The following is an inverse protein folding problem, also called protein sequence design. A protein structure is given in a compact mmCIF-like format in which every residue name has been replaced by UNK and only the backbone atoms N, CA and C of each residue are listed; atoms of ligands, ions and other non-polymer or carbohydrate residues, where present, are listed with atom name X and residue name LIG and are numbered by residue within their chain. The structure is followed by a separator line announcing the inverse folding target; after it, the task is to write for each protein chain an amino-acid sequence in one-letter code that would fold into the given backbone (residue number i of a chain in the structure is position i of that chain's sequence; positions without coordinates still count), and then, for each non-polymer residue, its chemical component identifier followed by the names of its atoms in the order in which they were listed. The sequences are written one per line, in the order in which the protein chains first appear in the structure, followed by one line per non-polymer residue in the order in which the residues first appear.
data_IF_549574556989
#
_entry.id   IF_549574556989
#
_cell.length_a   1.000
_cell.length_b   1.000
_cell.length_c   1.000
_cell.angle_alpha   90.00
_cell.angle_beta   90.00
_cell.angle_gamma   90.00
#
_symmetry.space_group_name_H-M   'P 1'
#
loop_
_entity.id
_entity.type
_entity.pdbx_description
1 polymer ?
#
# COMPACT_ATOMS: atom_id res chain seq x y z
N UNK A 1 32.18 24.20 -47.82
CA UNK A 1 31.68 23.05 -46.96
C UNK A 1 30.70 23.55 -45.80
N UNK A 2 29.38 23.10 -45.94
CA UNK A 2 28.62 23.58 -44.91
C UNK A 2 27.92 22.85 -44.38
N UNK A 3 28.39 22.65 -42.58
CA UNK A 3 27.98 22.03 -41.40
C UNK A 3 26.89 22.34 -41.41
N UNK A 4 25.78 21.56 -41.67
CA UNK A 4 24.12 21.38 -41.13
C UNK A 4 24.02 21.18 -39.53
N UNK A 5 23.76 21.42 -38.50
CA UNK A 5 23.68 21.42 -37.22
C UNK A 5 22.12 20.97 -36.81
N UNK A 6 22.28 19.48 -36.50
CA UNK A 6 20.80 18.87 -36.70
C UNK A 6 20.98 19.28 -34.83
N UNK A 7 19.67 19.98 -34.93
CA UNK A 7 19.67 20.14 -33.22
C UNK A 7 18.44 19.51 -33.16
N UNK A 8 18.57 17.92 -31.76
CA UNK A 8 17.39 17.39 -32.06
C UNK A 8 17.09 17.93 -30.61
N UNK A 9 15.56 17.91 -30.80
CA UNK A 9 14.94 19.21 -29.45
C UNK A 9 14.39 17.40 -28.65
N UNK A 10 15.25 17.01 -27.43
CA UNK A 10 14.41 16.09 -26.56
C UNK A 10 13.48 16.77 -25.83
N UNK A 11 12.06 16.34 -26.18
CA UNK A 11 10.70 16.37 -25.79
C UNK A 11 10.98 15.30 -24.98
N UNK A 12 10.91 15.71 -23.34
CA UNK A 12 10.69 15.19 -22.24
C UNK A 12 9.28 15.15 -21.60
N UNK A 13 8.40 13.58 -21.97
CA UNK A 13 7.08 13.57 -21.76
C UNK A 13 7.32 13.51 -20.15
N UNK A 14 7.57 14.15 -19.48
CA UNK A 14 6.97 13.75 -17.66
C UNK A 14 5.42 13.17 -17.60
N UNK A 15 5.50 12.05 -17.43
CA UNK A 15 4.27 10.89 -16.97
C UNK A 15 3.34 11.83 -15.53
N UNK A 16 2.49 12.32 -15.79
CA UNK A 16 1.84 12.92 -14.58
C UNK A 16 1.72 12.11 -13.80
N UNK A 17 2.04 11.79 -12.63
CA UNK A 17 1.32 10.79 -11.40
C UNK A 17 0.37 11.30 -11.35
N UNK A 18 -0.96 9.72 -11.46
CA UNK A 18 -1.94 9.80 -11.35
C UNK A 18 -2.51 9.82 -9.58
N UNK A 19 -2.72 10.08 -8.58
CA UNK A 19 -2.43 9.96 -7.49
C UNK A 19 -4.40 9.26 -7.33
N UNK A 20 -4.30 8.61 -6.07
CA UNK A 20 -5.76 7.94 -5.45
C UNK A 20 -6.61 8.75 -5.15
N UNK A 21 -7.86 8.81 -5.66
CA UNK A 21 -9.07 9.90 -4.61
C UNK A 21 -8.95 9.33 -3.51
N UNK A 22 -9.18 10.04 -2.61
CA UNK A 22 -9.25 10.15 -1.33
C UNK A 22 -10.90 10.08 -0.97
N UNK A 23 -11.25 9.48 0.13
CA UNK A 23 -12.28 9.12 0.77
C UNK A 23 -13.61 8.56 -0.20
N UNK A 24 -13.05 8.34 -1.16
CA UNK A 24 -13.92 7.24 -2.19
C UNK A 24 -13.77 5.54 -1.66
N UNK A 25 -14.69 5.12 -1.43
CA UNK A 25 -15.01 3.91 -1.43
C UNK A 25 -15.11 2.97 -2.93
N UNK A 26 -14.10 2.03 -3.07
CA UNK A 26 -13.32 1.42 -3.72
C UNK A 26 -13.68 -0.12 -3.97
N UNK A 27 -13.79 -1.19 -4.79
CA UNK A 27 -14.22 -2.65 -4.58
C UNK A 27 -12.99 -3.29 -5.42
N UNK A 28 -12.41 -3.99 -4.95
CA UNK A 28 -11.53 -5.08 -5.73
C UNK A 28 -11.40 -6.73 -5.72
N UNK A 29 -11.55 -7.34 -6.76
CA UNK A 29 -11.37 -8.87 -6.13
C UNK A 29 -10.01 -9.74 -6.31
N UNK A 30 -9.46 -10.34 -5.34
CA UNK A 30 -8.49 -10.69 -5.70
C UNK A 30 -8.87 -12.74 -5.75
N UNK A 31 -8.53 -12.60 -7.02
CA UNK A 31 -8.40 -14.55 -7.42
C UNK A 31 -8.06 -15.71 -6.22
N UNK A 32 -6.58 -15.41 -5.69
CA UNK A 32 -6.18 -16.33 -5.20
C UNK A 32 -5.57 -15.56 -3.91
N UNK A 33 -5.04 -16.71 -3.06
CA UNK A 33 -3.65 -15.75 -2.18
C UNK A 33 -2.21 -16.30 -3.19
N UNK A 34 -1.48 -15.29 -2.99
CA UNK A 34 -0.64 -15.27 -3.81
C UNK A 34 0.94 -16.12 -3.71
N UNK A 35 0.73 -17.10 -2.57
CA UNK A 35 1.56 -18.43 -3.13
C UNK A 35 0.77 -19.59 -3.15
N UNK A 36 -0.41 -19.71 -4.15
CA UNK A 36 -1.30 -20.66 -4.57
C UNK A 36 -2.19 -20.30 -6.05
N UNK A 37 -1.38 -19.21 -5.93
CA UNK A 37 -1.47 -18.54 -7.94
C UNK A 37 -1.46 -19.98 -8.96
N UNK A 38 -2.21 -20.41 -9.31
CA UNK A 38 -2.06 -21.22 -10.62
C UNK A 38 -1.55 -20.39 -11.82
N UNK A 39 -0.44 -21.03 -12.35
CA UNK A 39 0.87 -20.13 -13.26
C UNK A 39 -0.29 -19.50 -14.45
N UNK A 40 -0.10 -18.35 -15.46
CA UNK A 40 0.79 -17.70 -14.76
C UNK A 40 0.78 -16.98 -13.59
N UNK A 41 1.75 -16.28 -13.12
CA UNK A 41 1.73 -15.45 -11.91
C UNK A 41 1.24 -14.02 -12.22
N UNK A 42 0.34 -13.47 -11.83
CA UNK A 42 -0.34 -12.53 -11.89
C UNK A 42 -0.51 -11.60 -11.12
N UNK A 43 0.30 -10.39 -10.55
CA UNK A 43 -0.19 -9.78 -8.83
C UNK A 43 -1.44 -9.13 -8.80
N UNK A 44 -2.25 -8.46 -9.76
CA UNK A 44 -3.24 -8.50 -10.33
C UNK A 44 -4.53 -9.03 -9.18
N UNK A 45 -4.04 -10.06 -9.70
CA UNK A 45 -4.56 -11.33 -8.86
C UNK A 45 -4.95 -11.67 -7.40
N UNK A 46 -3.98 -10.98 -6.89
CA UNK A 46 -3.54 -11.18 -5.38
C UNK A 46 -3.08 -9.91 -4.69
N UNK A 47 -2.69 -8.76 -4.97
CA UNK A 47 -2.62 -7.47 -4.67
C UNK A 47 -3.32 -6.33 -5.01
N UNK A 48 -3.38 -5.20 -4.55
CA UNK A 48 -3.63 -3.92 -4.74
C UNK A 48 -2.57 -3.23 -4.48
N UNK A 49 -3.03 -1.87 -5.71
CA UNK A 49 -2.41 -1.05 -6.30
C UNK A 49 -2.79 0.08 -5.72
N UNK A 50 -2.17 1.41 -5.30
CA UNK A 50 -3.14 2.58 -5.38
C UNK A 50 -2.33 3.67 -6.51
N UNK A 51 -1.44 3.40 -7.05
CA UNK A 51 -1.09 4.39 -7.80
C UNK A 51 -0.88 3.41 -9.52
N UNK A 52 -1.62 3.60 -10.29
CA UNK A 52 -1.98 3.05 -11.81
C UNK A 52 -0.64 3.67 -12.72
N UNK A 53 0.53 4.36 -12.46
CA UNK A 53 1.48 4.96 -13.34
C UNK A 53 2.72 5.89 -13.10
N UNK A 54 3.08 4.66 -11.80
CA UNK A 54 4.38 5.31 -11.08
C UNK A 54 5.28 4.77 -12.08
N UNK A 55 6.52 5.22 -12.52
CA UNK A 55 8.15 4.56 -13.58
C UNK A 55 8.72 3.50 -13.09
N UNK A 56 8.52 3.24 -11.71
CA UNK A 56 8.65 2.07 -11.34
C UNK A 56 7.17 1.00 -11.24
N UNK A 57 7.17 -0.07 -12.19
CA UNK A 57 5.54 -0.44 -12.09
C UNK A 57 5.81 -1.51 -11.22
N UNK A 58 4.54 -1.47 -10.58
CA UNK A 58 4.04 -2.72 -9.56
C UNK A 58 4.85 -3.20 -8.52
N UNK A 59 4.69 -2.34 -7.77
CA UNK A 59 4.80 -2.64 -6.33
C UNK A 59 3.64 -2.46 -5.44
N UNK A 60 2.97 -3.84 -5.02
CA UNK A 60 1.77 -4.15 -4.65
C UNK A 60 1.69 -3.20 -3.43
N UNK A 61 0.57 -2.01 -2.76
CA UNK A 61 0.45 -1.94 -1.43
C UNK A 61 0.19 -2.66 -0.45
N UNK A 62 -0.89 -3.73 -0.94
CA UNK A 62 -1.61 -4.76 -0.09
C UNK A 62 -1.22 -6.10 -0.73
N UNK A 63 -0.85 -7.34 -0.43
CA UNK A 63 -0.68 -8.49 -0.96
C UNK A 63 -1.46 -9.32 -0.09
N UNK A 64 -2.53 -10.17 -0.51
CA UNK A 64 -3.21 -11.48 -0.16
C UNK A 64 -2.54 -12.53 -0.29
N UNK A 65 -2.03 -13.35 0.90
CA UNK A 65 -1.27 -14.01 0.65
C UNK A 65 -1.21 -15.00 1.70
N UNK A 66 -0.80 -16.42 2.03
CA UNK A 66 -1.22 -17.72 2.41
C UNK A 66 -0.48 -18.56 1.98
N UNK A 67 0.10 -20.17 2.52
CA UNK A 67 0.60 -20.76 1.72
C UNK A 67 -0.53 -21.98 1.74
N UNK A 68 -0.65 -23.10 0.58
CA UNK A 68 -1.65 -23.26 0.22
C UNK A 68 -1.95 -24.65 1.27
N UNK A 69 -2.69 -24.37 2.04
CA UNK A 69 -3.63 -25.16 3.38
C UNK A 69 -3.34 -24.32 4.63
N UNK A 70 -2.13 -23.53 4.29
CA UNK A 70 -2.30 -22.69 5.99
C UNK A 70 -3.18 -20.89 5.84
N UNK A 71 -3.47 -20.74 7.15
CA UNK A 71 -3.97 -19.52 6.80
C UNK A 71 -3.55 -17.91 6.59
N UNK A 72 -4.57 -17.56 5.70
CA UNK A 72 -4.31 -16.43 4.45
C UNK A 72 -4.08 -15.23 5.44
N UNK A 73 -3.17 -14.52 4.73
CA UNK A 73 -2.97 -13.45 5.74
C UNK A 73 -2.44 -11.98 5.02
N UNK A 74 -2.96 -10.89 5.37
CA UNK A 74 -2.52 -9.50 4.24
C UNK A 74 -0.71 -9.23 5.22
N UNK A 75 -0.20 -8.38 3.70
CA UNK A 75 0.71 -7.76 4.55
C UNK A 75 1.02 -6.64 3.79
N UNK A 76 1.57 -5.79 3.80
CA UNK A 76 2.49 -4.50 3.12
C UNK A 76 3.38 -4.37 2.45
N UNK A 77 4.65 -5.04 3.18
CA UNK A 77 5.98 -4.78 2.95
C UNK A 77 6.51 -5.73 2.33
N UNK A 78 6.89 -5.44 0.92
CA UNK A 78 7.36 -6.39 0.00
C UNK A 78 8.52 -5.96 -0.85
N UNK A 79 8.90 -4.42 -0.33
CA UNK A 79 10.12 -4.04 -1.42
C UNK A 79 11.30 -3.95 0.57
N UNK A 80 12.53 -3.88 0.06
CA UNK A 80 13.48 -3.92 1.21
C UNK A 80 13.50 -2.99 2.15
N UNK A 81 13.01 -1.28 1.28
CA UNK A 81 12.92 -0.49 2.12
C UNK A 81 12.12 0.41 2.22
N UNK A 82 10.72 -0.64 2.01
CA UNK A 82 9.65 0.11 2.74
C UNK A 82 9.33 -0.63 3.70
N UNK A 83 8.30 1.04 4.46
CA UNK A 83 8.02 0.37 5.89
C UNK A 83 6.60 0.44 5.96
N UNK A 84 5.65 -0.50 6.25
CA UNK A 84 4.17 -1.23 6.23
C UNK A 84 3.18 -1.69 7.72
N UNK A 85 2.57 -1.42 8.00
CA UNK A 85 1.66 -2.10 9.02
C UNK A 85 0.30 -1.85 8.86
N UNK A 86 -0.37 -3.09 9.86
CA UNK A 86 -1.56 -2.96 9.38
C UNK A 86 -1.88 -3.33 10.92
N UNK A 87 -3.27 -2.56 11.06
CA UNK A 87 -4.29 -3.15 12.36
C UNK A 87 -5.68 -3.04 11.95
N UNK A 88 -6.02 -4.15 12.64
CA UNK A 88 -7.46 -4.98 12.77
C UNK A 88 -8.46 -3.86 13.54
N UNK A 89 -9.10 -3.59 13.13
CA UNK A 89 -10.49 -2.92 13.81
C UNK A 89 -11.17 -3.21 14.16
N UNK A 90 -11.57 -4.98 13.51
CA UNK A 90 -12.92 -5.33 14.17
C UNK A 90 -13.75 -5.11 12.88
N UNK A 91 -14.87 -5.54 13.20
CA UNK A 91 -16.25 -5.29 12.09
C UNK A 91 -16.61 -4.29 12.62
N UNK A 92 -15.94 -3.15 12.29
CA UNK A 92 -16.90 -1.97 12.28
C UNK A 92 -16.81 -1.15 10.50
N UNK A 93 -17.85 -0.23 10.34
CA UNK A 93 -18.61 -0.29 8.77
C UNK A 93 -17.15 0.75 8.05
N UNK A 94 -16.69 0.98 7.17
CA UNK A 94 -15.29 1.46 6.52
C UNK A 94 -15.61 2.92 6.42
N UNK A 95 -16.84 3.31 6.19
CA UNK A 95 -17.36 4.64 5.95
C UNK A 95 -17.24 5.15 7.40
N UNK A 96 -16.95 4.61 8.73
CA UNK A 96 -17.05 5.32 9.92
C UNK A 96 -15.18 5.44 10.53
N UNK A 97 -14.52 4.66 9.29
CA UNK A 97 -13.21 5.03 9.79
C UNK A 97 -12.40 6.44 9.02
N UNK A 98 -11.89 7.17 9.99
CA UNK A 98 -10.89 8.25 10.03
C UNK A 98 -9.92 8.35 9.88
N UNK A 99 -8.93 9.01 9.24
CA UNK A 99 -7.27 8.94 9.61
C UNK A 99 -7.45 9.17 10.74
N UNK A 100 -7.89 9.82 11.94
CA UNK A 100 -7.85 10.37 13.31
C UNK A 100 -7.73 8.53 14.12
N UNK A 101 -9.61 8.15 13.72
CA UNK A 101 -9.68 6.82 14.30
C UNK A 101 -9.08 5.26 14.04
N UNK A 102 -7.87 5.25 12.83
CA UNK A 102 -7.41 4.05 12.58
C UNK A 102 -6.32 3.75 13.45
N UNK A 103 -6.03 4.97 14.23
CA UNK A 103 -4.76 4.52 15.26
C UNK A 103 -5.66 4.57 16.71
N UNK A 104 -6.57 4.91 17.19
CA UNK A 104 -7.58 4.77 18.13
C UNK A 104 -9.02 4.35 18.12
N UNK A 105 -9.52 3.43 17.70
CA UNK A 105 -10.77 3.65 17.03
C UNK A 105 -11.96 3.38 17.99
N UNK A 106 -11.57 2.90 19.47
CA UNK A 106 -12.16 3.02 20.76
C UNK A 106 -12.31 4.00 21.83
N UNK A 107 -11.18 5.23 20.89
CA UNK A 107 -11.35 6.42 21.51
C UNK A 107 -10.70 6.75 23.13
N UNK A 108 -10.27 5.09 23.57
CA UNK A 108 -9.70 4.99 24.99
C UNK A 108 -8.18 5.05 25.24
N UNK A 109 -8.06 6.11 26.00
CA UNK A 109 -6.93 6.94 26.57
C UNK A 109 -5.75 5.86 27.31
N UNK A 110 -4.78 5.65 25.77
CA UNK A 110 -4.15 4.35 26.20
C UNK A 110 -4.01 2.85 26.00
N UNK A 111 -5.30 2.71 25.26
CA UNK A 111 -5.62 1.74 24.56
C UNK A 111 -5.44 1.71 22.53
N UNK A 112 -3.94 2.43 22.34
CA UNK A 112 -4.11 2.29 20.98
C UNK A 112 -4.12 1.10 20.15
N UNK A 113 -4.68 1.51 18.59
CA UNK A 113 -5.00 0.06 17.98
C UNK A 113 -3.66 -0.32 17.49
N UNK A 114 -3.22 -2.01 18.22
CA UNK A 114 -1.73 -2.28 17.73
C UNK A 114 -1.40 -2.78 16.20
N UNK A 115 -0.24 -2.71 15.88
CA UNK A 115 0.00 -2.50 14.53
C UNK A 115 0.95 -3.62 14.12
N UNK A 116 0.80 -4.49 12.95
CA UNK A 116 1.74 -5.51 12.84
C UNK A 116 2.38 -5.73 11.30
N UNK A 117 3.20 -6.41 10.84
CA UNK A 117 3.60 -6.31 9.39
C UNK A 117 2.69 -7.30 9.13
N UNK A 118 1.79 -8.25 9.14
CA UNK A 118 0.79 -8.95 8.70
C UNK A 118 -0.23 -9.24 9.91
N UNK A 119 -1.39 -9.61 9.16
CA UNK A 119 -2.89 -9.65 9.74
C UNK A 119 -3.50 -10.75 9.46
N UNK A 120 -4.39 -11.80 9.82
CA UNK A 120 -4.68 -12.84 9.18
C UNK A 120 -6.16 -12.15 8.40
N UNK A 121 -6.21 -12.80 7.52
CA UNK A 121 -7.89 -12.57 7.00
C UNK A 121 -9.16 -13.07 7.71
N UNK A 122 -9.65 -11.88 7.87
CA UNK A 122 -10.95 -12.39 8.52
C UNK A 122 -12.09 -11.68 7.95
N UNK A 123 -13.39 -12.24 7.74
CA UNK A 123 -14.29 -11.66 7.00
C UNK A 123 -15.74 -10.76 7.85
N UNK A 124 -15.78 -9.51 7.44
CA UNK A 124 -16.53 -8.44 7.70
C UNK A 124 -15.24 -7.56 9.01
N UNK A 125 -14.14 -8.19 8.33
CA UNK A 125 -12.94 -6.78 9.28
C UNK A 125 -12.57 -6.36 8.68
N UNK A 126 -12.55 -4.94 8.95
CA UNK A 126 -12.03 -4.07 8.18
C UNK A 126 -10.62 -3.43 9.04
N UNK A 127 -9.31 -3.14 8.63
CA UNK A 127 -8.43 -2.81 8.64
C UNK A 127 -7.45 -1.83 8.28
N UNK A 128 -6.99 -0.87 9.10
CA UNK A 128 -5.71 0.13 8.51
C UNK A 128 -4.72 -0.11 8.16
N UNK A 129 -4.12 0.33 7.16
CA UNK A 129 -2.56 -0.04 6.63
C UNK A 129 -2.21 1.38 6.40
N UNK A 130 -0.76 1.20 6.90
CA UNK A 130 -0.29 2.49 6.95
C UNK A 130 1.39 2.24 6.20
N UNK A 131 1.08 3.24 5.12
CA UNK A 131 2.30 2.40 4.43
C UNK A 131 3.21 4.18 4.07
N UNK A 132 4.68 3.57 4.19
CA UNK A 132 5.62 4.83 3.90
C UNK A 132 6.52 4.15 3.21
N UNK A 133 7.12 4.66 2.21
CA UNK A 133 8.14 4.30 0.82
C UNK A 133 9.26 5.67 0.47
N UNK A 134 9.49 5.44 -0.18
CA UNK A 134 10.73 6.69 -0.72
C UNK A 134 10.26 7.67 -0.93
N UNK A 135 8.84 7.76 -1.73
CA UNK A 135 8.76 8.52 -2.41
C UNK A 135 6.89 8.80 -2.06
N UNK A 136 6.55 7.80 -1.03
CA UNK A 136 5.03 8.21 -0.48
C UNK A 136 4.70 7.93 0.58
N UNK A 137 3.33 8.18 1.47
CA UNK A 137 3.15 7.86 2.21
C UNK A 137 1.44 7.86 2.55
N UNK A 138 1.18 6.56 2.68
CA UNK A 138 -0.39 6.12 2.44
C UNK A 138 -1.06 5.62 3.77
N UNK A 139 -2.55 6.39 4.24
CA UNK A 139 -3.24 5.29 4.75
C UNK A 139 -4.62 4.99 4.63
N UNK A 140 -4.19 3.94 4.12
CA UNK A 140 -6.34 3.02 3.69
C UNK A 140 -6.57 2.36 4.54
N UNK A 141 -7.77 2.34 4.36
CA UNK A 141 -8.59 1.35 5.00
C UNK A 141 -9.04 0.40 4.00
N UNK A 142 -9.88 -0.75 4.63
CA UNK A 142 -9.99 -1.80 3.69
C UNK A 142 -11.18 -3.08 4.64
N UNK A 143 -12.03 -3.65 4.08
CA UNK A 143 -12.84 -3.79 4.38
C UNK A 143 -12.71 -5.45 4.04
N UNK A 144 -12.96 -6.42 4.57
CA UNK A 144 -13.21 -7.96 4.11
C UNK A 144 -14.80 -8.36 3.55
N UNK A 145 -15.05 -8.20 2.77
CA UNK A 145 -16.70 -8.38 2.10
C UNK A 145 -17.06 -9.75 2.20
N UNK A 146 -16.21 -10.66 0.86
CA UNK A 146 -16.13 -12.08 0.79
C UNK A 146 -14.88 -12.15 0.92
N UNK A 147 -14.85 -14.14 1.73
CA UNK A 147 -13.63 -14.52 1.72
C UNK A 147 -13.43 -15.71 1.74
N UNK A 148 -12.93 -16.62 1.09
CA UNK A 148 -12.51 -18.04 0.86
C UNK A 148 -11.00 -18.31 0.98
N UNK A 149 -10.98 -19.66 1.86
CA UNK A 149 -9.47 -19.97 1.86
C UNK A 149 -9.10 -20.45 0.62
N UNK A 150 -7.96 -20.08 0.56
CA UNK A 150 -6.59 -19.91 -0.72
C UNK A 150 -8.04 -19.52 -2.08
N UNK A 151 -8.67 -18.75 -1.65
CA UNK A 151 -9.51 -18.91 -3.02
C UNK A 151 -9.99 -17.24 -3.45
N UNK A 152 -10.99 -16.73 -3.98
CA UNK A 152 -11.27 -15.24 -3.95
C UNK A 152 -11.51 -14.89 -2.61
N UNK A 153 -10.95 -13.42 -2.75
CA UNK A 153 -11.30 -12.06 -1.68
C UNK A 153 -11.46 -11.12 -2.34
N UNK A 154 -13.11 -10.69 -2.15
CA UNK A 154 -13.34 -9.37 -2.07
C UNK A 154 -13.28 -8.19 -0.96
N UNK A 155 -12.63 -7.01 -1.44
CA UNK A 155 -12.20 -6.30 -0.33
C UNK A 155 -12.93 -4.64 -0.95
N UNK A 156 -13.53 -4.14 -0.06
CA UNK A 156 -13.95 -2.35 -0.08
C UNK A 156 -12.89 -2.44 0.53
N UNK A 157 -12.89 -0.70 -0.02
CA UNK A 157 -11.07 0.05 0.13
C UNK A 157 -11.17 1.92 -0.16
N UNK A 158 -10.85 2.48 0.96
CA UNK A 158 -11.03 3.71 0.72
C UNK A 158 -9.45 4.67 1.21
N UNK A 159 -8.20 5.47 0.28
CA UNK A 159 -7.19 6.33 0.95
C UNK A 159 -8.17 7.22 1.30
N UNK A 160 -7.96 7.22 2.85
CA UNK A 160 -7.38 8.77 3.78
C UNK A 160 -6.85 9.34 4.35
N UNK A 161 -5.95 9.30 3.38
CA UNK A 161 -4.66 9.99 3.58
C UNK A 161 -3.46 9.67 2.64
N UNK A 162 -2.93 10.42 1.77
CA UNK A 162 -1.74 10.27 0.87
C UNK A 162 -0.86 11.24 0.86
N UNK A 163 0.29 11.26 0.77
CA UNK A 163 1.06 12.35 0.32
C UNK A 163 2.01 11.92 -0.38
N UNK A 164 2.61 12.35 -1.48
CA UNK A 164 4.16 12.53 -1.79
C UNK A 164 5.09 13.07 -1.40
N UNK A 165 6.53 12.41 -1.11
CA UNK A 165 7.56 12.88 -0.92
C UNK A 165 8.25 13.45 -2.15
N UNK A 166 8.28 14.42 -2.42
CA UNK A 166 9.60 14.73 -3.20
C UNK A 166 10.89 15.38 -2.43
N UNK A 167 11.57 14.44 -2.77
CA UNK A 167 13.08 14.87 -2.10
C UNK A 167 13.94 15.66 -2.55
N UNK A 168 14.10 16.67 -2.02
CA UNK A 168 14.64 18.00 -2.10
C UNK A 168 16.30 17.83 -1.68
N UNK A 169 16.69 16.71 -1.21
CA UNK A 169 18.30 16.66 -0.53
C UNK A 169 18.30 14.93 0.13
N UNK A 170 18.92 14.60 -0.13
CA UNK A 170 19.48 13.69 0.54
C UNK A 170 20.09 14.13 2.09
N UNK A 171 20.14 13.82 3.25
CA UNK A 171 20.83 14.49 3.94
C UNK A 171 22.55 13.86 3.88
N UNK A 172 23.16 14.97 4.33
CA UNK A 172 24.53 14.49 4.38
C UNK A 172 24.94 13.22 5.42
N UNK A 173 25.08 12.12 4.16
CA UNK A 173 25.09 10.86 5.34
C UNK A 173 25.76 10.75 6.82
N UNK A 174 24.64 9.73 7.48
CA UNK A 174 25.22 9.77 8.51
C UNK A 174 26.60 9.36 9.37
N UNK A 175 27.37 9.73 9.94
CA UNK A 175 29.08 9.90 10.06
C UNK A 175 29.03 9.31 11.11
N UNK A 176 29.33 8.19 12.03
CA UNK A 176 29.83 7.48 13.10
C UNK A 176 31.52 8.30 13.93
N UNK A 177 31.62 9.20 12.95
CA UNK A 177 32.91 10.02 13.47
C UNK A 177 32.33 11.43 13.80
N UNK A 178 31.71 11.85 13.39
CA UNK A 178 30.80 13.44 13.84
C UNK A 178 30.90 13.44 15.35
N UNK A 179 31.47 14.59 15.70
CA UNK A 179 31.34 15.02 16.66
C UNK A 179 29.55 15.31 17.59
N UNK A 180 29.06 14.99 18.05
CA UNK A 180 27.39 15.77 18.65
C UNK A 180 27.61 17.31 18.71
N UNK A 181 27.06 18.08 17.44
CA UNK A 181 26.66 19.21 17.54
C UNK A 181 25.56 19.84 18.26
#
# INVERSE_FOLDING_TARGET
MLRLAHLLLLVSVTAAVILPELNVIKQTTFKYSYSCQPPPLEYHDCALFLTDNTPQPNEPVLLYNGACGAKDYFGVNFGGSDFGVLSDLGNVPLEEVTASKAFNFNNTVGEDNEFFDTVPVVSEHTYAALIARDDTRALFVFRVEKYQHNGPLTLSYAVKQYGVIESVQEAPGFSWDAPNH
#
